data_IF_749727494462
#
_entry.id   IF_749727494462
#
_cell.length_a   1.000
_cell.length_b   1.000
_cell.length_c   1.000
_cell.angle_alpha   90.00
_cell.angle_beta   90.00
_cell.angle_gamma   90.00
#
_symmetry.space_group_name_H-M   'P 1'
#
loop_
_entity.id
_entity.type
_entity.pdbx_description
1 polymer ?
#
# COMPACT_ATOMS: atom_id res chain seq x y z
N UNK A 1 1.56 -28.10 5.39
CA UNK A 1 1.75 -27.56 4.21
C UNK A 1 1.92 -26.36 3.96
N UNK A 2 3.10 -25.66 3.97
CA UNK A 2 3.27 -24.21 3.58
C UNK A 2 1.89 -23.64 2.82
N UNK A 3 1.52 -22.56 3.10
CA UNK A 3 0.66 -21.72 2.42
C UNK A 3 1.47 -20.81 1.57
N UNK A 4 1.38 -20.92 0.20
CA UNK A 4 1.65 -19.81 -0.70
C UNK A 4 0.70 -18.94 -0.56
N UNK A 5 1.17 -17.69 -0.31
CA UNK A 5 0.41 -16.46 -0.45
C UNK A 5 1.29 -15.28 -1.15
N UNK A 6 0.29 -14.57 -2.59
CA UNK A 6 0.87 -13.69 -3.41
C UNK A 6 0.24 -12.64 -3.15
N UNK A 7 0.88 -11.85 -3.42
CA UNK A 7 0.72 -10.19 -3.82
C UNK A 7 -0.52 -9.84 -4.84
N UNK A 8 -2.03 -9.80 -4.53
CA UNK A 8 -3.06 -9.67 -5.62
C UNK A 8 -2.90 -8.39 -5.88
N UNK A 9 -3.17 -7.51 -4.84
CA UNK A 9 -3.42 -5.73 -5.28
C UNK A 9 -2.74 -5.14 -4.31
N UNK A 10 -2.99 -4.07 -4.70
CA UNK A 10 -2.34 -2.87 -3.57
C UNK A 10 -3.24 -1.70 -4.32
N UNK A 11 -3.49 -0.97 -2.45
CA UNK A 11 -4.69 0.31 -2.88
C UNK A 11 -3.82 1.58 -1.96
N UNK A 12 -3.68 2.52 -2.24
CA UNK A 12 -3.18 3.55 -1.71
C UNK A 12 -3.97 4.85 -2.07
N UNK A 13 -3.93 5.38 -0.71
CA UNK A 13 -5.32 6.64 -0.45
C UNK A 13 -4.20 7.52 0.31
N UNK A 14 -4.75 8.80 -0.32
CA UNK A 14 -4.08 10.17 0.46
C UNK A 14 -2.38 9.60 1.19
N UNK A 15 -1.93 8.76 0.55
CA UNK A 15 -0.72 8.97 1.51
C UNK A 15 0.75 9.55 0.25
N UNK A 16 1.14 10.92 0.95
CA UNK A 16 2.25 11.99 -0.19
C UNK A 16 1.61 12.38 -1.19
N UNK A 17 2.27 12.23 -2.29
CA UNK A 17 1.87 13.13 -3.37
C UNK A 17 0.91 12.12 -4.06
N UNK A 18 0.47 10.76 -3.74
CA UNK A 18 -0.97 10.48 -4.03
C UNK A 18 -1.95 10.32 -3.38
N UNK A 19 -3.45 11.03 -4.45
CA UNK A 19 -4.57 11.04 -3.93
C UNK A 19 -5.57 9.42 -4.16
N UNK A 20 -4.88 8.63 -5.12
CA UNK A 20 -5.52 7.20 -5.13
C UNK A 20 -4.75 6.37 -6.00
N UNK A 21 -4.22 5.29 -5.58
CA UNK A 21 -3.39 4.36 -6.60
C UNK A 21 -4.03 2.92 -6.09
N UNK A 22 -4.56 2.34 -7.08
CA UNK A 22 -4.98 0.90 -7.41
C UNK A 22 -4.54 0.55 -8.38
N UNK A 23 -3.75 -1.22 -7.97
CA UNK A 23 -2.63 -1.79 -8.95
C UNK A 23 -3.16 -3.87 -8.48
N UNK A 24 -3.23 -3.92 -9.60
CA UNK A 24 -3.66 -5.37 -9.59
C UNK A 24 -2.45 -6.34 -10.52
N UNK A 25 -2.22 -7.36 -9.54
CA UNK A 25 -0.70 -7.70 -9.37
C UNK A 25 -0.97 -9.02 -10.13
N UNK A 26 -0.99 -9.47 -11.23
CA UNK A 26 -0.83 -10.34 -12.16
C UNK A 26 0.24 -11.77 -11.85
N UNK A 27 -0.76 -12.64 -11.20
CA UNK A 27 -0.01 -14.10 -10.94
C UNK A 27 1.18 -14.30 -12.15
N UNK A 28 2.70 -14.85 -12.20
CA UNK A 28 3.27 -15.06 -13.30
C UNK A 28 3.87 -13.86 -14.11
N UNK A 29 3.35 -13.31 -14.11
CA UNK A 29 4.22 -11.92 -14.56
C UNK A 29 5.09 -10.40 -14.30
N UNK A 30 6.13 -10.32 -14.12
CA UNK A 30 6.60 -9.20 -13.24
C UNK A 30 5.98 -7.84 -13.81
N UNK A 31 5.79 -6.98 -12.52
CA UNK A 31 4.69 -5.99 -12.44
C UNK A 31 5.97 -4.79 -12.21
N UNK A 32 5.88 -3.82 -13.70
CA UNK A 32 6.99 -2.86 -13.91
C UNK A 32 6.38 -1.19 -13.67
N UNK A 33 6.70 -0.94 -12.12
CA UNK A 33 6.40 0.75 -12.24
C UNK A 33 7.23 1.52 -13.02
N UNK A 34 6.69 2.04 -14.29
CA UNK A 34 7.56 3.45 -15.05
C UNK A 34 6.86 5.04 -15.12
N UNK A 35 8.17 5.51 -15.21
CA UNK A 35 7.40 7.17 -15.11
C UNK A 35 8.76 7.79 -14.94
N UNK A 36 8.05 9.32 -15.10
CA UNK A 36 9.53 10.09 -14.94
C UNK A 36 9.65 10.32 -13.74
N UNK A 37 10.94 10.89 -13.41
CA UNK A 37 11.51 10.92 -11.96
C UNK A 37 10.17 12.10 -11.17
N UNK A 38 10.28 11.68 -9.85
CA UNK A 38 8.94 12.17 -8.97
C UNK A 38 7.74 12.28 -9.78
N UNK A 39 7.21 10.91 -10.61
CA UNK A 39 5.86 10.48 -10.54
C UNK A 39 5.43 9.59 -9.32
N UNK A 40 5.90 9.62 -8.24
CA UNK A 40 5.17 8.71 -7.45
C UNK A 40 5.73 7.48 -7.53
N UNK A 41 6.22 6.54 -8.16
CA UNK A 41 7.43 5.20 -8.14
C UNK A 41 7.77 5.00 -6.97
N UNK A 42 9.05 5.43 -6.51
CA UNK A 42 9.42 5.23 -5.21
C UNK A 42 8.19 5.48 -3.81
N UNK A 43 7.05 6.22 -4.20
CA UNK A 43 6.10 6.47 -3.21
C UNK A 43 5.14 5.52 -3.16
N UNK A 44 5.12 4.80 -3.92
CA UNK A 44 4.28 3.40 -4.35
C UNK A 44 5.14 2.54 -3.27
N UNK A 45 6.55 2.40 -3.98
CA UNK A 45 7.02 0.89 -3.25
C UNK A 45 7.41 1.52 -1.68
N UNK A 46 7.17 1.97 -1.29
CA UNK A 46 7.13 2.81 0.24
C UNK A 46 6.07 2.68 0.91
N UNK A 47 5.00 2.72 0.15
CA UNK A 47 3.55 2.32 0.92
C UNK A 47 3.60 0.78 1.23
N UNK A 48 3.82 0.22 0.13
CA UNK A 48 3.84 -1.59 0.46
C UNK A 48 5.19 -1.91 1.11
N UNK A 49 5.99 -0.99 1.58
CA UNK A 49 7.24 -1.47 2.35
C UNK A 49 6.40 -0.94 3.80
N UNK A 50 5.74 -0.40 4.10
CA UNK A 50 5.20 0.71 5.23
C UNK A 50 3.74 -0.70 5.80
N UNK A 51 3.20 -0.77 5.03
CA UNK A 51 2.02 -2.34 4.97
C UNK A 51 2.67 -3.64 5.40
N UNK A 52 3.88 -3.41 4.86
CA UNK A 52 4.82 -4.28 5.49
C UNK A 52 5.80 -4.39 6.89
N UNK A 53 5.69 -3.69 7.47
CA UNK A 53 6.37 -3.37 8.93
C UNK A 53 7.54 -3.47 8.79
N UNK A 54 8.24 -3.17 7.31
CA UNK A 54 9.75 -3.37 7.51
C UNK A 54 10.53 -2.85 8.41
N UNK A 55 12.10 -3.48 8.81
CA UNK A 55 12.90 -2.57 9.47
C UNK A 55 13.05 -1.37 9.98
N UNK A 56 13.19 -0.65 8.86
CA UNK A 56 12.92 0.94 8.43
C UNK A 56 11.62 1.35 9.14
N UNK A 57 10.59 0.89 9.18
CA UNK A 57 9.29 1.17 9.69
C UNK A 57 8.92 0.53 10.95
N UNK A 58 9.69 0.40 11.73
CA UNK A 58 9.42 -0.39 12.99
C UNK A 58 8.83 0.90 14.00
N UNK A 59 9.75 1.89 14.06
CA UNK A 59 10.04 2.92 14.75
C UNK A 59 9.26 4.03 14.09
N UNK A 60 8.46 4.06 12.97
CA UNK A 60 8.49 4.99 12.02
C UNK A 60 6.86 5.44 12.51
N UNK A 61 6.32 6.90 12.89
CA UNK A 61 5.18 7.12 12.90
C UNK A 61 5.18 8.33 11.73
N UNK A 62 3.24 8.27 11.39
CA UNK A 62 3.46 9.39 10.19
C UNK A 62 3.97 11.08 10.54
N UNK A 63 4.54 11.40 9.42
CA UNK A 63 4.76 13.02 9.66
C UNK A 63 3.79 13.60 9.21
N UNK A 64 3.34 15.08 9.26
CA UNK A 64 2.47 15.87 8.51
C UNK A 64 2.67 15.75 6.42
N UNK A 65 3.73 15.48 6.35
CA UNK A 65 4.68 15.19 4.73
C UNK A 65 3.89 13.81 4.16
N UNK A 66 3.79 12.93 5.15
CA UNK A 66 2.80 11.46 4.80
C UNK A 66 1.57 11.50 4.46
N UNK A 67 0.95 12.81 4.81
CA UNK A 67 -0.58 12.60 4.20
C UNK A 67 -0.41 13.53 3.13
N UNK A 68 -1.59 13.53 2.20
CA UNK A 68 -1.73 14.14 0.63
C UNK A 68 -2.26 15.23 0.63
N UNK A 69 -1.40 16.34 0.11
CA UNK A 69 -2.18 17.96 -0.10
C UNK A 69 -2.52 17.67 -1.66
N UNK A 70 -3.41 18.19 -1.45
CA UNK A 70 -4.31 18.87 -3.11
C UNK A 70 -3.69 20.12 -3.69
N UNK A 71 -3.70 20.33 -4.80
CA UNK A 71 -3.24 21.73 -5.59
C UNK A 71 -3.51 22.85 -4.70
N UNK A 72 -4.38 22.89 -4.05
CA UNK A 72 -5.02 24.01 -3.67
C UNK A 72 -4.47 24.49 -1.92
N UNK A 73 -3.88 23.30 -1.73
CA UNK A 73 -2.88 23.55 0.06
C UNK A 73 -3.86 22.33 0.86
N UNK A 74 -4.81 22.07 0.25
CA UNK A 74 -5.42 21.04 1.62
C UNK A 74 -5.16 19.90 1.73
N UNK A 75 -4.89 19.79 3.08
CA UNK A 75 -4.35 18.48 3.34
C UNK A 75 -5.05 17.28 3.97
N UNK A 76 -4.85 16.04 3.72
CA UNK A 76 -5.99 15.11 3.77
C UNK A 76 -5.37 14.49 5.58
N UNK A 77 -6.44 14.29 6.39
CA UNK A 77 -6.57 13.78 7.43
C UNK A 77 -6.16 12.51 8.17
N UNK A 78 -6.31 11.83 7.07
CA UNK A 78 -5.99 10.58 6.86
C UNK A 78 -5.17 9.90 5.76
N UNK A 79 -4.56 8.59 5.63
CA UNK A 79 -3.98 7.97 4.58
C UNK A 79 -4.58 6.46 5.08
N UNK A 80 -4.48 5.56 3.97
CA UNK A 80 -4.66 4.21 3.80
C UNK A 80 -3.79 3.70 3.08
N UNK A 81 -3.22 2.69 3.78
CA UNK A 81 -2.05 1.43 2.50
C UNK A 81 -2.66 0.43 2.35
N UNK A 82 -3.76 -0.16 1.71
CA UNK A 82 -4.05 -1.77 1.75
C UNK A 82 -3.13 -2.78 1.00
N UNK A 83 -3.13 -3.60 1.57
CA UNK A 83 -1.68 -5.08 0.55
C UNK A 83 -3.52 -6.13 0.62
N UNK A 84 -3.53 -6.86 -0.38
CA UNK A 84 -4.58 -8.13 -0.44
C UNK A 84 -3.26 -9.06 -0.67
N UNK A 85 -3.25 -10.29 -0.68
CA UNK A 85 -2.99 -11.68 -0.55
C UNK A 85 -4.17 -12.28 -0.81
N UNK A 86 -3.66 -14.04 -2.00
CA UNK A 86 -4.39 -14.58 -2.69
C UNK A 86 -3.38 -15.65 -1.97
N UNK A 87 -4.01 -16.95 -1.48
CA UNK A 87 -3.56 -18.37 -1.55
C UNK A 87 -3.73 -18.91 -2.77
N UNK A 88 -2.73 -19.75 -3.12
CA UNK A 88 -2.58 -20.73 -4.02
C UNK A 88 -3.07 -21.73 -4.07
N UNK A 89 -3.13 -22.81 -4.62
CA UNK A 89 -3.56 -24.04 -4.50
C UNK A 89 -5.46 -23.73 -4.55
N UNK A 90 -5.73 -25.33 -3.75
CA UNK A 90 -7.17 -25.45 -3.09
C UNK A 90 -7.61 -24.49 -2.36
N UNK A 91 -6.41 -23.89 -1.58
CA UNK A 91 -6.59 -22.69 -0.95
C UNK A 91 -7.23 -21.26 -1.43
N UNK A 92 -7.49 -21.41 -2.84
CA UNK A 92 -7.98 -20.19 -3.39
C UNK A 92 -8.80 -19.90 -3.76
N UNK A 93 -9.65 -21.17 -4.08
CA UNK A 93 -11.43 -20.82 -4.05
C UNK A 93 -12.25 -21.45 -2.52
N UNK A 94 -11.66 -21.03 -1.47
CA UNK A 94 -11.77 -20.63 0.16
C UNK A 94 -11.98 -18.89 0.73
N UNK A 95 -12.93 -18.61 1.00
CA UNK A 95 -13.16 -17.39 0.95
C UNK A 95 -12.12 -16.68 2.20
N UNK A 96 -11.53 -17.90 3.32
CA UNK A 96 -10.31 -18.12 3.89
C UNK A 96 -8.96 -17.50 3.19
N UNK A 97 -8.77 -18.04 2.05
CA UNK A 97 -8.18 -17.58 0.97
C UNK A 97 -7.72 -16.43 0.42
N UNK A 98 -8.12 -15.51 1.00
CA UNK A 98 -7.94 -13.99 0.94
C UNK A 98 -7.69 -13.64 1.66
N UNK A 99 -6.74 -12.35 2.22
CA UNK A 99 -5.91 -12.22 3.02
C UNK A 99 -5.78 -10.62 2.76
N UNK A 100 -6.60 -9.36 3.51
CA UNK A 100 -5.79 -8.17 3.69
C UNK A 100 -5.03 -7.37 4.64
N UNK A 101 -4.29 -7.04 4.67
CA UNK A 101 -3.32 -6.34 5.04
C UNK A 101 -3.77 -4.98 5.01
N UNK A 102 -4.57 -4.05 5.78
CA UNK A 102 -4.24 -3.04 5.35
C UNK A 102 -3.88 -1.93 6.86
N UNK A 103 -3.37 -0.99 6.78
CA UNK A 103 -2.70 0.21 7.73
C UNK A 103 -3.80 1.47 7.01
N UNK A 104 -4.11 1.98 8.43
CA UNK A 104 -4.70 3.47 8.61
C UNK A 104 -4.19 4.32 9.47
N UNK A 105 -3.66 5.50 9.35
CA UNK A 105 -2.90 6.39 9.91
C UNK A 105 -4.13 7.78 9.86
N UNK A 106 -4.14 8.13 11.07
CA UNK A 106 -4.98 9.07 11.36
C UNK A 106 -4.31 10.68 11.61
N UNK A 107 -4.20 11.82 11.47
CA UNK A 107 -2.99 13.09 11.93
C UNK A 107 -3.66 12.98 13.62
N UNK A 108 -2.93 13.23 14.72
CA UNK A 108 -2.97 13.25 15.94
C UNK A 108 -3.53 14.08 16.47
N UNK A 109 -3.91 15.37 16.71
CA UNK A 109 -4.51 16.74 16.84
C UNK A 109 -3.40 16.64 18.54
N UNK A 110 -2.28 17.39 18.17
CA UNK A 110 -1.88 17.94 19.59
C UNK A 110 -2.57 19.13 19.80
#
# INVERSE_FOLDING_TARGET
MPVDYRLSKVVIKNFRGIDYFELELQPGFPTVLIGTNNAGKTTVLNAIALAFHQAEFYNWSPAETDYYCDSTGSRSKEFLVQVHFQAGGELACLPSGQSVMQRSFTESKS
#
